data_IF_254053384845
#
_entry.id   IF_254053384845
#
_cell.length_a   1.000
_cell.length_b   1.000
_cell.length_c   1.000
_cell.angle_alpha   90.00
_cell.angle_beta   90.00
_cell.angle_gamma   90.00
#
_symmetry.space_group_name_H-M   'P 1'
#
loop_
_entity.id
_entity.type
_entity.pdbx_description
1 polymer ?
#
# COMPACT_ATOMS: atom_id res chain seq x y z
N UNK A 1 -11.43 -23.96 14.98
CA UNK A 1 -9.70 -23.11 15.26
C UNK A 1 -10.57 -22.16 15.83
N UNK A 2 -9.94 -21.47 17.52
CA UNK A 2 -10.28 -20.41 17.74
C UNK A 2 -8.97 -19.27 17.27
N UNK A 3 -9.00 -18.00 16.67
CA UNK A 3 -8.84 -17.14 16.38
C UNK A 3 -7.41 -16.21 17.34
N UNK A 4 -6.27 -16.36 16.48
CA UNK A 4 -5.25 -15.42 18.02
C UNK A 4 -5.41 -14.12 17.98
N UNK A 5 -6.19 -13.47 16.44
CA UNK A 5 -6.63 -12.14 16.40
C UNK A 5 -8.16 -12.39 16.16
N UNK A 6 -8.78 -12.46 16.79
CA UNK A 6 -10.32 -12.97 16.88
C UNK A 6 -10.60 -11.45 15.64
N UNK A 7 -10.37 -9.95 15.98
CA UNK A 7 -10.85 -9.17 15.77
C UNK A 7 -10.57 -8.66 14.12
N UNK A 8 -9.14 -9.04 13.61
CA UNK A 8 -9.00 -8.89 12.34
C UNK A 8 -8.43 -10.00 11.47
N UNK A 9 -8.33 -10.90 11.98
CA UNK A 9 -7.40 -12.36 11.33
C UNK A 9 -8.70 -12.92 10.47
N UNK A 10 -9.91 -12.98 10.66
CA UNK A 10 -10.91 -13.53 10.09
C UNK A 10 -11.31 -12.93 9.31
N UNK A 11 -11.23 -11.28 8.84
CA UNK A 11 -11.39 -10.10 8.02
C UNK A 11 -10.05 -10.96 6.47
N UNK A 12 -8.77 -10.69 7.78
CA UNK A 12 -7.63 -10.48 6.27
C UNK A 12 -7.68 -12.24 6.11
N UNK A 13 -8.10 -13.11 6.81
CA UNK A 13 -8.47 -14.59 5.88
C UNK A 13 -9.21 -14.56 4.83
N UNK A 14 -10.63 -13.92 4.79
CA UNK A 14 -11.28 -13.55 3.57
C UNK A 14 -10.60 -12.66 2.82
N UNK A 15 -9.78 -11.86 2.93
CA UNK A 15 -9.52 -10.78 1.83
C UNK A 15 -8.46 -12.00 1.53
N UNK A 16 -7.81 -12.88 2.08
CA UNK A 16 -6.26 -13.48 1.20
C UNK A 16 -6.97 -14.60 0.56
N UNK A 17 -8.17 -15.19 0.77
CA UNK A 17 -8.72 -16.10 0.10
C UNK A 17 -9.11 -15.67 -1.65
N UNK A 18 -9.67 -14.37 -1.11
CA UNK A 18 -10.31 -13.82 -2.27
C UNK A 18 -9.06 -13.34 -3.30
N UNK A 19 -8.02 -12.78 -2.79
CA UNK A 19 -6.95 -12.45 -3.87
C UNK A 19 -5.95 -13.81 -4.29
N UNK A 20 -6.74 -14.87 -3.98
CA UNK A 20 -5.85 -16.42 -4.37
C UNK A 20 -6.48 -17.69 -4.91
N UNK A 21 -7.77 -17.50 -4.86
CA UNK A 21 -8.64 -18.29 -5.45
C UNK A 21 -9.32 -17.40 -6.41
N UNK A 22 -9.47 -17.53 -7.87
CA UNK A 22 -10.48 -16.88 -8.54
C UNK A 22 -12.13 -17.54 -8.53
N UNK A 23 -12.34 -18.77 -8.05
CA UNK A 23 -13.41 -18.98 -7.84
C UNK A 23 -14.46 -18.86 -6.31
N UNK A 24 -13.58 -17.89 -5.73
CA UNK A 24 -13.94 -17.63 -3.96
C UNK A 24 -15.09 -16.54 -4.32
N UNK A 25 -16.20 -17.67 -3.37
CA UNK A 25 -17.53 -17.05 -3.72
C UNK A 25 -17.60 -15.79 -2.89
N UNK A 26 -18.86 -14.58 -3.49
CA UNK A 26 -19.18 -13.58 -2.86
C UNK A 26 -17.80 -12.61 -2.59
N UNK A 27 -16.83 -12.13 -3.57
CA UNK A 27 -16.07 -10.75 -3.41
C UNK A 27 -17.05 -9.48 -3.64
N UNK A 28 -17.16 -8.75 -2.60
CA UNK A 28 -17.74 -7.41 -2.64
C UNK A 28 -17.07 -6.51 -3.76
N UNK A 29 -15.81 -6.93 -3.93
CA UNK A 29 -14.82 -6.05 -4.53
C UNK A 29 -14.64 -6.05 -6.35
N UNK A 30 -15.47 -5.26 -6.96
CA UNK A 30 -15.49 -5.13 -8.01
C UNK A 30 -14.28 -4.51 -9.00
N UNK A 31 -13.84 -4.64 -10.27
CA UNK A 31 -12.75 -4.21 -10.60
C UNK A 31 -13.33 -2.48 -10.99
N UNK A 32 -12.22 -1.80 -10.36
CA UNK A 32 -12.56 -0.35 -10.68
C UNK A 32 -12.38 -0.21 -11.85
N UNK A 33 -13.43 0.78 -12.51
CA UNK A 33 -13.47 1.28 -13.65
C UNK A 33 -13.17 2.73 -13.80
N UNK A 34 -13.16 3.07 -12.53
CA UNK A 34 -12.52 4.86 -12.31
C UNK A 34 -11.30 4.94 -12.97
N UNK A 35 -10.87 5.87 -13.38
CA UNK A 35 -9.86 6.16 -14.19
C UNK A 35 -10.03 8.21 -14.12
N UNK A 36 -8.56 9.05 -13.91
CA UNK A 36 -7.94 10.23 -13.93
C UNK A 36 -9.12 10.93 -14.73
N UNK A 37 -9.53 10.26 -16.21
CA UNK A 37 -10.31 11.61 -16.87
C UNK A 37 -11.85 11.32 -16.51
N UNK A 38 -12.43 10.17 -15.64
CA UNK A 38 -13.57 10.23 -15.03
C UNK A 38 -13.92 10.72 -13.47
N UNK A 39 -12.77 11.15 -13.16
CA UNK A 39 -13.08 12.07 -12.18
C UNK A 39 -13.51 12.80 -12.18
N UNK A 40 -14.57 13.27 -11.41
CA UNK A 40 -15.51 14.66 -11.61
C UNK A 40 -14.82 16.06 -11.55
N UNK A 41 -14.44 16.48 -12.63
CA UNK A 41 -13.79 18.02 -12.16
C UNK A 41 -15.32 18.67 -12.26
N UNK A 42 -15.66 19.61 -10.96
CA UNK A 42 -14.47 20.61 -10.17
C UNK A 42 -14.15 19.89 -8.96
N UNK A 43 -14.97 19.10 -8.84
CA UNK A 43 -15.41 18.43 -7.44
C UNK A 43 -13.84 17.84 -6.95
N UNK A 44 -13.00 17.59 -7.77
CA UNK A 44 -11.69 16.78 -7.08
C UNK A 44 -10.26 17.49 -7.78
N UNK A 45 -9.19 17.47 -6.99
CA UNK A 45 -8.09 18.36 -7.24
C UNK A 45 -7.02 16.94 -7.24
N UNK A 46 -6.52 16.93 -8.59
CA UNK A 46 -5.49 16.28 -8.78
C UNK A 46 -3.86 16.73 -8.59
N UNK A 47 -3.11 17.02 -8.13
CA UNK A 47 -1.75 17.56 -8.05
C UNK A 47 -0.61 16.68 -8.42
N UNK A 48 -0.50 16.81 -9.02
CA UNK A 48 1.40 16.02 -9.80
C UNK A 48 2.25 16.76 -9.70
N UNK A 49 3.45 16.06 -9.12
CA UNK A 49 4.79 16.37 -9.08
C UNK A 49 5.72 15.47 -9.25
N UNK A 50 6.99 16.07 -9.23
CA UNK A 50 8.42 15.23 -9.50
C UNK A 50 9.08 15.26 -7.94
N UNK A 51 9.86 14.12 -7.69
CA UNK A 51 10.70 14.41 -7.00
C UNK A 51 12.08 13.57 -7.09
N UNK A 52 13.06 14.05 -7.28
CA UNK A 52 14.22 13.68 -7.63
C UNK A 52 14.65 12.92 -6.24
N UNK A 53 15.60 11.60 -6.69
CA UNK A 53 15.99 11.08 -5.47
C UNK A 53 17.47 11.23 -5.31
N UNK A 54 17.43 11.22 -3.58
CA UNK A 54 18.74 11.49 -3.38
C UNK A 54 19.46 10.01 -3.28
N UNK A 55 21.03 10.27 -3.35
CA UNK A 55 21.42 9.09 -3.22
C UNK A 55 20.99 8.09 -1.97
N UNK A 56 20.72 8.22 -0.79
CA UNK A 56 20.34 6.90 0.39
C UNK A 56 19.17 6.62 -0.42
N UNK A 57 18.27 7.07 -1.04
CA UNK A 57 17.04 6.72 -1.91
C UNK A 57 17.20 5.70 -2.80
N UNK A 58 18.15 6.04 -3.40
CA UNK A 58 18.48 5.35 -4.52
C UNK A 58 19.00 3.66 -4.43
N UNK A 59 20.01 4.21 -3.16
CA UNK A 59 20.46 2.66 -2.59
C UNK A 59 19.22 1.90 -1.87
N UNK A 60 18.42 2.79 -1.59
CA UNK A 60 17.63 1.63 -0.90
C UNK A 60 16.72 1.00 -2.12
N UNK A 61 16.00 1.48 -3.06
CA UNK A 61 15.34 1.26 -4.21
C UNK A 61 16.03 -0.20 -4.89
N UNK A 62 17.65 0.34 -5.14
CA UNK A 62 18.68 -0.64 -5.51
C UNK A 62 18.46 -2.17 -4.44
N UNK A 63 18.75 -2.15 -3.40
CA UNK A 63 18.55 -2.70 -2.61
C UNK A 63 17.30 -3.80 -2.06
N UNK A 64 16.19 -3.16 -2.77
CA UNK A 64 14.92 -3.87 -3.30
C UNK A 64 14.86 -4.73 -4.86
N UNK A 65 16.15 -4.57 -5.24
CA UNK A 65 16.01 -5.27 -6.58
C UNK A 65 14.88 -4.68 -7.88
N UNK A 66 14.89 -3.30 -7.39
CA UNK A 66 13.70 -3.04 -8.62
C UNK A 66 15.00 -1.59 -9.53
N UNK A 67 14.66 -1.95 -10.78
CA UNK A 67 15.31 -0.99 -11.64
C UNK A 67 15.33 0.21 -11.48
N UNK A 68 16.71 0.91 -11.12
CA UNK A 68 16.34 2.28 -11.06
C UNK A 68 16.83 3.21 -12.33
N UNK A 69 17.20 2.43 -13.46
CA UNK A 69 16.93 2.90 -14.40
C UNK A 69 15.75 3.28 -15.20
N UNK A 70 14.62 2.74 -14.62
CA UNK A 70 13.33 2.79 -15.34
C UNK A 70 12.47 4.08 -14.39
N UNK A 71 13.18 4.84 -13.29
CA UNK A 71 13.06 5.90 -12.79
C UNK A 71 14.03 7.18 -13.48
N UNK A 72 14.95 6.98 -14.65
CA UNK A 72 15.14 7.66 -14.93
C UNK A 72 14.13 8.09 -15.95
N UNK A 73 13.91 9.68 -15.86
CA UNK A 73 13.26 10.07 -16.74
C UNK A 73 13.70 10.17 -18.58
N UNK A 74 12.70 9.40 -19.48
CA UNK A 74 12.99 9.41 -20.69
C UNK A 74 13.02 10.87 -21.67
N UNK A 75 13.93 12.04 -20.58
CA UNK A 75 14.08 13.24 -21.19
C UNK A 75 15.59 13.41 -22.56
N UNK A 76 15.71 14.20 -23.13
CA UNK A 76 16.81 14.33 -24.12
C UNK A 76 17.83 14.56 -22.60
N UNK A 77 17.79 14.97 -21.84
CA UNK A 77 19.54 15.44 -20.84
C UNK A 77 19.70 13.62 -20.38
N UNK A 78 20.79 13.60 -20.57
CA UNK A 78 21.39 12.02 -20.01
C UNK A 78 21.65 12.39 -18.82
N UNK A 79 21.95 13.66 -17.80
CA UNK A 79 22.56 14.07 -16.98
C UNK A 79 21.14 13.72 -15.82
N UNK A 80 19.99 13.87 -16.09
CA UNK A 80 18.77 13.34 -15.41
C UNK A 80 18.64 12.20 -14.37
N UNK A 81 18.87 12.88 -12.81
CA UNK A 81 18.69 11.89 -11.71
C UNK A 81 17.40 11.21 -11.77
N UNK A 82 17.25 9.97 -11.18
CA UNK A 82 16.36 9.00 -10.87
C UNK A 82 15.04 9.83 -10.13
N UNK A 83 13.88 9.79 -10.30
CA UNK A 83 12.63 10.44 -10.21
C UNK A 83 11.59 9.73 -9.66
N UNK A 84 11.29 9.83 -8.35
CA UNK A 84 9.84 9.46 -8.06
C UNK A 84 8.75 10.53 -8.92
N UNK A 85 7.41 10.13 -8.69
CA UNK A 85 6.08 10.89 -9.06
C UNK A 85 5.38 10.74 -7.93
N UNK A 86 5.11 12.47 -7.76
CA UNK A 86 3.97 12.36 -6.53
C UNK A 86 2.80 12.82 -6.89
N UNK A 87 1.63 12.43 -6.14
CA UNK A 87 0.50 12.75 -6.20
C UNK A 87 -0.24 12.92 -5.53
N UNK A 88 -1.01 14.08 -5.39
CA UNK A 88 -2.55 14.19 -4.10
C UNK A 88 -3.33 14.67 -4.67
N UNK A 89 -4.16 13.54 -4.69
CA UNK A 89 -5.77 13.45 -4.57
C UNK A 89 -6.76 13.68 -3.91
N UNK A 90 -7.30 14.68 -3.79
CA UNK A 90 -8.08 15.46 -2.89
C UNK A 90 -9.61 15.95 -3.46
N UNK A 91 -10.76 15.90 -2.22
CA UNK A 91 -11.76 16.41 -3.03
C UNK A 91 -11.82 18.03 -2.26
N UNK A 92 -12.45 18.91 -3.44
CA UNK A 92 -12.28 20.25 -2.96
C UNK A 92 -13.64 20.59 -1.88
N UNK A 93 -13.33 21.22 -0.50
CA UNK A 93 -13.76 21.13 0.15
C UNK A 93 -14.47 19.99 1.36
N UNK A 94 -14.17 19.12 1.20
CA UNK A 94 -14.08 17.38 1.72
C UNK A 94 -12.88 17.13 2.18
N UNK A 95 -13.16 16.00 3.20
CA UNK A 95 -11.89 15.36 3.67
C UNK A 95 -11.31 14.00 2.92
N UNK A 96 -11.80 13.45 1.92
CA UNK A 96 -11.37 12.33 0.95
C UNK A 96 -9.84 12.81 0.25
N UNK A 97 -8.85 12.03 0.76
CA UNK A 97 -7.73 13.00 0.36
C UNK A 97 -6.74 11.52 0.05
N UNK A 98 -5.98 11.54 -0.72
CA UNK A 98 -4.45 10.48 -0.86
C UNK A 98 -3.62 11.24 -1.46
N UNK A 99 -2.44 10.83 -0.41
CA UNK A 99 -0.89 11.19 -0.97
C UNK A 99 -0.23 10.10 -1.28
N UNK A 100 0.13 9.93 -2.47
CA UNK A 100 1.34 9.12 -2.71
C UNK A 100 2.58 9.18 -3.43
N UNK A 101 3.33 8.63 -3.68
CA UNK A 101 4.82 8.35 -4.13
C UNK A 101 4.63 7.27 -5.17
N UNK A 102 5.26 7.26 -5.91
CA UNK A 102 5.48 6.48 -7.28
C UNK A 102 6.77 6.47 -7.85
N UNK A 103 6.86 4.74 -8.27
CA UNK A 103 7.66 4.44 -9.44
C UNK A 103 7.61 3.30 -10.19
N UNK A 104 7.94 2.81 -10.82
CA UNK A 104 8.20 1.36 -11.61
C UNK A 104 8.15 0.29 -10.36
N UNK A 105 7.36 -0.32 -10.59
CA UNK A 105 7.22 -1.14 -9.22
C UNK A 105 7.10 -1.13 -8.40
N UNK A 106 7.32 0.39 -7.91
CA UNK A 106 6.93 0.76 -6.41
C UNK A 106 5.93 1.75 -5.98
N UNK A 107 4.72 1.60 -5.00
CA UNK A 107 3.72 2.60 -4.36
C UNK A 107 4.19 2.88 -3.10
N UNK A 108 4.37 4.42 -2.79
CA UNK A 108 4.31 4.69 -1.43
C UNK A 108 2.97 5.29 -0.74
N UNK A 109 2.24 4.59 0.39
CA UNK A 109 0.98 6.13 0.68
C UNK A 109 1.42 6.45 1.64
N UNK A 110 1.62 8.04 1.65
CA UNK A 110 2.15 8.67 2.90
C UNK A 110 0.51 9.36 3.86
N UNK A 111 -0.64 9.45 3.03
CA UNK A 111 -1.60 9.93 4.29
C UNK A 111 -2.95 9.19 3.15
N UNK A 112 -4.01 9.04 3.97
CA UNK A 112 -5.17 8.35 3.31
C UNK A 112 -5.85 9.35 4.20
N UNK A 113 -7.26 9.76 3.57
CA UNK A 113 -8.97 10.09 4.99
C UNK A 113 -9.67 9.65 3.18
N UNK A 114 -10.43 9.01 4.22
CA UNK A 114 -12.57 8.99 3.50
C UNK A 114 -13.24 9.19 4.61
N UNK A 115 -14.31 9.86 4.65
CA UNK A 115 -15.28 9.81 5.82
C UNK A 115 -15.76 8.15 5.20
N UNK A 116 -15.99 7.72 6.53
CA UNK A 116 -16.86 6.12 6.17
C UNK A 116 -17.82 6.07 5.41
N UNK A 117 -18.92 7.45 5.26
CA UNK A 117 -20.20 7.23 5.04
C UNK A 117 -20.31 8.08 3.89
N UNK A 118 -18.91 8.60 3.07
CA UNK A 118 -19.59 9.13 1.68
C UNK A 118 -19.41 8.82 0.65
N UNK A 119 -20.19 9.04 -0.54
CA UNK A 119 -20.29 8.60 -1.48
C UNK A 119 -18.96 8.70 -2.53
N UNK A 120 -18.12 9.58 -1.87
CA UNK A 120 -16.60 9.66 -2.54
C UNK A 120 -15.67 8.36 -2.48
N UNK A 121 -15.15 7.92 -3.91
CA UNK A 121 -14.63 6.84 -4.62
C UNK A 121 -13.67 6.54 -3.19
N UNK A 122 -13.58 5.11 -2.97
CA UNK A 122 -12.59 4.33 -2.41
C UNK A 122 -10.90 4.89 -2.42
N UNK A 123 -11.31 4.91 -1.39
CA UNK A 123 -9.18 5.31 -1.49
C UNK A 123 -8.33 4.28 -1.71
N UNK A 124 -9.01 3.00 -2.31
CA UNK A 124 -8.06 2.00 -3.66
C UNK A 124 -7.97 2.74 -4.74
N UNK A 125 -9.53 3.30 -5.08
CA UNK A 125 -9.53 3.54 -6.60
C UNK A 125 -8.58 4.91 -6.37
N UNK A 126 -8.34 5.90 -5.79
CA UNK A 126 -7.55 6.56 -5.78
C UNK A 126 -6.25 6.38 -6.06
N UNK A 127 -5.93 5.67 -5.13
CA UNK A 127 -4.34 5.22 -5.19
C UNK A 127 -4.25 4.20 -6.88
N UNK A 128 -5.07 3.53 -7.43
CA UNK A 128 -5.35 2.94 -8.88
C UNK A 128 -5.23 4.27 -9.91
N UNK A 129 -5.90 5.05 -9.50
CA UNK A 129 -5.67 6.21 -10.53
C UNK A 129 -4.55 6.87 -10.53
N UNK A 130 -4.17 7.17 -9.35
CA UNK A 130 -2.80 7.71 -9.02
C UNK A 130 -1.36 7.07 -9.79
N UNK A 131 -1.71 5.72 -9.59
CA UNK A 131 -0.18 5.00 -10.28
C UNK A 131 -0.71 4.25 -11.60
N UNK A 132 -1.78 4.40 -12.18
CA UNK A 132 -2.50 4.22 -13.67
C UNK A 132 -1.93 5.66 -14.53
N UNK A 133 -2.06 6.34 -13.86
CA UNK A 133 -1.72 7.98 -14.30
C UNK A 133 0.07 7.57 -14.94
N UNK A 134 0.30 7.33 -14.44
CA UNK A 134 2.25 7.25 -14.55
C UNK A 134 2.77 6.09 -14.83
N UNK A 135 2.70 4.95 -14.41
CA UNK A 135 2.95 3.29 -15.15
C UNK A 135 2.04 2.40 -14.85
N UNK A 136 2.04 1.45 -15.58
CA UNK A 136 1.22 0.60 -15.76
C UNK A 136 1.44 -0.77 -14.62
N UNK A 137 -0.15 -0.83 -14.17
CA UNK A 137 -0.42 -1.52 -13.00
C UNK A 137 0.59 -3.16 -12.99
N UNK A 138 0.59 -3.72 -14.13
CA UNK A 138 1.22 -4.76 -14.17
C UNK A 138 2.86 -4.92 -13.45
N UNK A 139 3.44 -3.89 -13.59
CA UNK A 139 4.78 -3.85 -13.02
C UNK A 139 5.07 -3.92 -11.42
N UNK A 140 3.86 -3.45 -11.01
CA UNK A 140 3.72 -2.96 -9.66
C UNK A 140 3.84 -4.13 -8.93
N UNK A 141 5.03 -3.89 -8.01
CA UNK A 141 5.54 -4.81 -6.66
C UNK A 141 5.67 -5.11 -5.60
N UNK A 142 5.48 -3.70 -5.22
CA UNK A 142 5.62 -2.90 -3.65
C UNK A 142 4.76 -1.70 -3.93
N UNK A 143 3.95 -2.07 -2.09
CA UNK A 143 3.39 -0.76 -1.74
C UNK A 143 3.96 -0.65 -0.24
N UNK A 144 4.22 0.71 -0.38
CA UNK A 144 4.57 0.68 0.86
C UNK A 144 3.55 1.76 1.92
N UNK A 145 3.28 1.42 3.31
CA UNK A 145 2.57 2.25 3.90
C UNK A 145 3.61 3.07 4.48
N UNK A 146 3.66 4.63 4.45
CA UNK A 146 4.95 5.49 4.95
C UNK A 146 4.08 5.63 6.13
N UNK A 147 5.18 5.99 7.53
CA UNK A 147 4.65 6.56 8.69
C UNK A 147 3.31 6.13 9.23
N UNK A 148 2.86 5.53 8.96
CA UNK A 148 1.44 4.51 9.37
C UNK A 148 1.02 4.75 10.84
N UNK A 149 0.06 5.97 10.60
CA UNK A 149 -0.35 6.58 12.23
C UNK A 149 -2.21 6.18 12.24
N UNK A 150 -2.57 5.12 11.57
CA UNK A 150 -3.94 5.01 11.30
C UNK A 150 -4.17 4.44 12.63
N UNK A 151 -4.95 5.00 12.98
CA UNK A 151 -5.57 4.56 14.90
C UNK A 151 -5.71 3.02 15.40
N UNK A 152 -6.61 2.59 14.23
CA UNK A 152 -6.27 0.81 14.48
C UNK A 152 -5.54 -0.27 14.39
N UNK A 153 -4.55 0.29 13.21
CA UNK A 153 -3.32 -0.48 12.49
C UNK A 153 -1.87 -0.46 13.38
N UNK A 154 -1.62 0.82 13.69
CA UNK A 154 -0.46 1.14 14.44
C UNK A 154 -0.58 0.49 16.14
N UNK A 155 -1.31 1.27 16.76
CA UNK A 155 -1.77 0.22 17.88
C UNK A 155 -1.65 -0.96 17.97
N UNK A 156 -2.35 -1.91 17.06
CA UNK A 156 -2.32 -3.27 16.93
C UNK A 156 -1.27 -3.88 16.64
N UNK A 157 -0.32 -3.17 16.09
CA UNK A 157 0.53 -3.58 15.70
C UNK A 157 1.55 -3.82 16.77
N UNK A 158 1.53 -2.70 17.53
CA UNK A 158 2.28 -2.26 18.71
C UNK A 158 2.21 -3.59 19.62
N UNK A 159 0.98 -3.67 20.10
CA UNK A 159 0.33 -3.84 21.46
C UNK A 159 0.14 -5.32 20.96
N UNK A 160 -0.08 -5.86 20.26
CA UNK A 160 -0.98 -7.21 19.64
C UNK A 160 -0.02 -7.92 19.08
N UNK A 161 0.66 -7.79 18.01
CA UNK A 161 1.58 -8.32 16.96
C UNK A 161 2.91 -8.41 17.60
N UNK A 162 3.89 -7.51 17.84
CA UNK A 162 5.05 -7.61 18.30
C UNK A 162 5.31 -8.34 19.96
N UNK A 163 4.05 -8.07 20.65
CA UNK A 163 3.91 -8.77 21.88
C UNK A 163 3.70 -10.43 22.09
N UNK A 164 3.11 -10.52 20.89
CA UNK A 164 2.83 -12.29 20.86
C UNK A 164 4.00 -12.81 20.40
N UNK A 165 4.79 -12.21 19.30
CA UNK A 165 6.13 -13.16 19.46
C UNK A 165 7.45 -12.76 19.96
N UNK A 166 7.58 -14.05 20.47
CA UNK A 166 8.70 -14.18 21.85
C UNK A 166 10.31 -13.22 21.12
N UNK A 167 11.21 -12.49 21.84
CA UNK A 167 12.37 -11.73 21.74
C UNK A 167 11.96 -11.00 20.52
N UNK A 168 10.75 -10.80 20.39
CA UNK A 168 10.24 -9.22 19.39
C UNK A 168 9.88 -7.84 20.18
N UNK A 169 10.82 -6.75 20.42
CA UNK A 169 10.70 -5.44 21.10
C UNK A 169 9.73 -4.52 19.79
N UNK A 170 8.92 -3.43 20.57
CA UNK A 170 8.44 -2.63 19.40
C UNK A 170 9.01 -1.29 20.31
N UNK A 171 9.67 -0.24 19.82
CA UNK A 171 9.19 -0.27 18.09
C UNK A 171 11.28 -1.32 17.87
N UNK A 172 11.10 -2.18 16.98
CA UNK A 172 12.17 -2.76 16.55
C UNK A 172 13.14 -1.88 15.93
N UNK A 173 14.49 -2.74 15.79
CA UNK A 173 15.61 -1.92 15.00
C UNK A 173 16.20 -3.02 13.80
N UNK A 174 15.09 -4.08 13.75
CA UNK A 174 15.15 -5.02 12.39
C UNK A 174 14.19 -5.24 11.76
N UNK A 175 14.16 -5.37 10.40
CA UNK A 175 12.71 -5.65 9.52
C UNK A 175 12.23 -6.80 10.21
N UNK A 176 10.89 -6.72 10.16
CA UNK A 176 10.25 -7.69 10.88
C UNK A 176 9.29 -8.46 9.58
N UNK A 177 9.48 -9.74 9.14
CA UNK A 177 8.71 -10.51 8.10
C UNK A 177 7.52 -11.57 8.81
N UNK A 178 6.36 -10.93 8.26
CA UNK A 178 5.13 -11.87 8.84
C UNK A 178 5.21 -12.97 7.17
N UNK A 179 5.43 -14.30 7.24
CA UNK A 179 4.98 -14.90 6.50
C UNK A 179 3.34 -15.33 6.38
N UNK A 180 3.01 -15.84 4.87
CA UNK A 180 1.75 -15.83 4.47
C UNK A 180 1.09 -17.02 5.80
N UNK A 181 1.62 -18.16 6.39
CA UNK A 181 0.91 -19.02 7.45
C UNK A 181 0.99 -18.56 8.45
N UNK A 182 1.00 -17.56 8.82
CA UNK A 182 0.95 -16.80 10.29
C UNK A 182 -0.10 -16.11 10.23
N UNK A 183 -0.58 -16.21 11.74
CA UNK A 183 -1.89 -15.31 12.30
C UNK A 183 -1.48 -14.26 12.12
N UNK A 184 -0.67 -13.63 12.59
CA UNK A 184 -0.18 -12.29 12.15
C UNK A 184 -0.41 -11.52 11.10
N UNK A 185 0.20 -12.50 10.05
CA UNK A 185 -0.20 -12.05 8.63
C UNK A 185 -1.83 -11.62 7.92
N UNK A 186 -2.69 -12.86 8.44
CA UNK A 186 -3.65 -12.90 8.21
C UNK A 186 -4.37 -11.27 9.26
N UNK A 187 -3.83 -10.99 10.37
CA UNK A 187 -4.45 -10.40 11.36
C UNK A 187 -4.12 -8.77 10.82
N UNK A 188 -2.83 -8.43 10.08
CA UNK A 188 -2.46 -7.32 9.60
C UNK A 188 -3.02 -6.90 8.63
N UNK A 189 -3.75 -8.08 7.64
CA UNK A 189 -3.77 -7.80 6.32
C UNK A 189 -5.91 -7.55 7.19
N UNK A 190 -6.15 -8.01 7.82
CA UNK A 190 -7.89 -7.52 8.84
C UNK A 190 -7.23 -5.84 9.23
N UNK A 191 -7.04 -5.62 8.89
CA UNK A 191 -6.73 -3.99 10.00
C UNK A 191 -7.01 -3.04 8.44
N UNK A 192 -7.28 -1.60 8.98
CA UNK A 192 -7.73 -0.76 7.61
C UNK A 192 -6.74 -0.98 6.92
N UNK A 193 -5.47 -0.08 7.60
CA UNK A 193 -4.88 -0.60 6.00
C UNK A 193 -4.21 -1.77 4.87
N UNK A 194 -4.23 -3.06 6.07
CA UNK A 194 -4.55 -4.19 5.03
C UNK A 194 -5.66 -4.32 4.07
N UNK A 195 -6.70 -3.73 4.28
CA UNK A 195 -7.88 -3.77 3.45
C UNK A 195 -7.89 -2.38 2.64
N UNK A 196 -7.76 -1.26 2.77
CA UNK A 196 -7.22 -0.66 1.77
C UNK A 196 -5.81 -1.11 0.66
N UNK A 197 -5.23 -2.15 0.86
CA UNK A 197 -3.90 -2.85 0.29
C UNK A 197 -4.91 -3.90 -0.41
N UNK A 198 -5.44 -4.47 0.34
CA UNK A 198 -6.72 -5.70 -0.70
C UNK A 198 -7.23 -5.41 -1.55
N UNK A 199 -7.96 -4.02 -0.83
CA UNK A 199 -8.84 -4.37 -2.04
C UNK A 199 -8.68 -3.21 -3.19
N UNK A 200 -7.49 -2.37 -3.43
CA UNK A 200 -6.67 -2.16 -4.22
C UNK A 200 -5.88 -3.42 -4.93
N UNK A 201 -5.73 -4.56 -4.57
CA UNK A 201 -5.47 -5.51 -5.23
C UNK A 201 -6.34 -6.10 -6.52
N UNK A 202 -7.80 -6.64 -5.20
CA UNK A 202 -8.83 -7.09 -5.96
C UNK A 202 -9.54 -5.96 -6.66
N UNK A 203 -9.40 -4.84 -6.69
CA UNK A 203 -10.03 -3.48 -7.70
C UNK A 203 -9.39 -3.71 -8.65
N UNK A 204 -8.12 -4.15 -8.88
CA UNK A 204 -7.35 -3.56 -9.55
C UNK A 204 -7.01 -4.27 -10.68
N UNK A 205 -6.83 -5.78 -10.00
CA UNK A 205 -6.68 -7.08 -11.10
C UNK A 205 -7.63 -8.28 -10.97
N UNK A 206 -8.70 -7.82 -10.14
CA UNK A 206 -9.48 -8.90 -9.71
C UNK A 206 -8.85 -10.20 -8.61
N UNK A 207 -9.99 -10.77 -8.79
CA UNK A 207 -9.90 -12.54 -7.82
C UNK A 207 -8.89 -13.30 -8.18
N UNK A 208 -7.56 -14.22 -7.98
CA UNK A 208 -6.89 -15.26 -8.54
C UNK A 208 -6.02 -14.43 -9.25
N UNK A 209 -5.66 -13.04 -9.19
CA UNK A 209 -4.97 -12.70 -10.40
C UNK A 209 -3.14 -12.21 -9.64
N UNK A 210 -3.41 -11.63 -8.33
CA UNK A 210 -2.39 -11.20 -7.83
C UNK A 210 -2.22 -11.15 -6.61
N UNK A 211 -1.76 -11.29 -5.70
CA UNK A 211 -1.55 -11.99 -4.21
C UNK A 211 -0.62 -11.09 -3.63
N UNK A 212 -0.04 -11.09 -1.99
CA UNK A 212 0.39 -10.50 -0.95
C UNK A 212 1.24 -11.58 -1.08
N UNK A 213 2.70 -12.05 -1.45
CA UNK A 213 3.54 -12.82 -0.96
C UNK A 213 4.04 -12.67 0.36
N UNK A 214 4.21 -11.11 1.08
CA UNK A 214 5.03 -11.23 2.00
C UNK A 214 4.18 -10.06 3.02
N UNK A 215 4.49 -9.72 4.14
CA UNK A 215 4.84 -8.34 4.40
C UNK A 215 5.65 -8.40 5.52
N UNK A 216 5.94 -7.08 5.44
CA UNK A 216 7.01 -6.76 6.55
C UNK A 216 7.01 -5.29 6.69
N UNK A 217 7.16 -5.18 8.37
CA UNK A 217 7.30 -4.22 9.55
C UNK A 217 8.47 -3.63 9.70
N UNK A 218 8.80 -2.31 9.76
CA UNK A 218 10.00 -1.78 9.95
C UNK A 218 9.78 -0.56 10.33
N UNK A 219 10.93 -0.03 11.40
CA UNK A 219 10.71 1.47 11.84
C UNK A 219 12.11 2.37 11.19
N UNK A 220 11.50 3.48 11.50
CA UNK A 220 12.70 4.55 11.05
C UNK A 220 12.29 5.56 12.04
N UNK A 221 12.95 7.15 11.21
CA UNK A 221 13.16 7.68 12.76
C UNK A 221 14.17 7.91 13.61
N UNK A 222 14.22 9.08 14.42
CA UNK A 222 14.82 9.28 15.61
C UNK A 222 13.78 8.49 16.78
N UNK A 223 14.74 7.53 17.63
CA UNK A 223 13.92 6.53 18.09
C UNK A 223 13.20 5.89 17.95
N UNK A 224 13.45 5.20 16.53
CA UNK A 224 12.51 3.87 15.84
C UNK A 224 10.82 4.32 15.50
N UNK A 225 10.50 5.59 16.09
CA UNK A 225 8.72 5.63 16.55
C UNK A 225 8.07 5.62 14.85
N UNK A 226 8.69 5.88 13.65
CA UNK A 226 7.79 5.55 12.72
C UNK A 226 7.66 4.16 12.14
N UNK A 227 6.17 3.78 12.35
CA UNK A 227 5.99 2.77 11.72
C UNK A 227 5.76 2.36 10.30
N UNK A 228 6.27 1.46 9.20
CA UNK A 228 6.45 1.22 7.71
C UNK A 228 6.06 0.20 7.65
N UNK A 229 5.02 -0.01 6.87
CA UNK A 229 4.54 -1.36 6.57
C UNK A 229 4.71 -1.92 4.78
N UNK A 230 5.60 -2.57 4.69
CA UNK A 230 5.68 -3.11 2.96
C UNK A 230 4.44 -4.33 2.51
N UNK A 231 4.15 -4.11 1.61
CA UNK A 231 3.03 -5.49 0.98
C UNK A 231 3.98 -6.03 -0.35
N UNK A 232 4.79 -6.81 -0.21
CA UNK A 232 5.61 -7.45 -1.74
C UNK A 232 4.35 -8.29 -2.40
N UNK A 233 3.91 -7.87 -3.69
CA UNK A 233 2.89 -8.29 -4.65
C UNK A 233 3.26 -10.02 -5.64
N UNK A 234 2.83 -10.75 -5.54
CA UNK A 234 3.23 -11.35 -6.86
C UNK A 234 2.08 -11.75 -7.72
N UNK A 235 1.99 -12.79 -8.75
CA UNK A 235 1.13 -13.45 -9.67
C UNK A 235 0.60 -14.62 -8.43
N UNK A 236 -0.52 -15.02 -8.92
CA UNK A 236 -0.96 -15.89 -8.19
C UNK A 236 -0.71 -17.31 -8.55
#
# INVERSE_FOLDING_TARGET
>A
MAFHYPQFEPYGGKLIRLMENCNEPGCPIHMSTLKSGTLQQPFWTNEYGREWLSPEHIASIVGLGLPVGDLIPHTSDPAESPSFRHSIIKTKGGITAVVVRMGPGVLFLYSMRRLHESDDPYVSELIKIAYETHFRLDGLRYIFMDEVQECRTEPFIEEHIYPSCKGLSYPSSKTQIWHRSSPEYSAIMGTPVGKVVAYFILGTYGQGVKRIARIATFHTGLDLHKLHIRFDIEDV
#
